data_IF_248224177430
#
_entry.id   IF_248224177430
#
_cell.length_a   1.000
_cell.length_b   1.000
_cell.length_c   1.000
_cell.angle_alpha   90.00
_cell.angle_beta   90.00
_cell.angle_gamma   90.00
#
_symmetry.space_group_name_H-M   'P 1'
#
loop_
_entity.id
_entity.type
_entity.pdbx_description
1 polymer ?
#
# COMPACT_ATOMS: atom_id res chain seq x y z
N UNK A 1 -85.01 70.13 6.93
CA UNK A 1 -83.31 70.38 6.77
C UNK A 1 -82.70 71.63 5.78
N UNK A 2 -81.74 72.02 6.26
CA UNK A 2 -81.36 73.16 5.42
C UNK A 2 -81.00 73.70 3.48
N UNK A 3 -81.20 73.92 3.23
CA UNK A 3 -81.47 73.80 1.80
C UNK A 3 -80.23 73.42 1.11
N UNK A 4 -79.00 74.54 1.82
CA UNK A 4 -77.43 74.48 1.99
C UNK A 4 -76.63 73.43 2.36
N UNK A 5 -77.02 73.03 3.38
CA UNK A 5 -76.75 71.66 4.08
C UNK A 5 -77.04 70.56 3.05
N UNK A 6 -78.34 70.43 2.93
CA UNK A 6 -78.77 69.32 1.56
C UNK A 6 -77.56 69.24 0.16
N UNK A 7 -77.29 70.33 -0.34
CA UNK A 7 -76.48 70.23 -1.37
C UNK A 7 -74.92 70.24 -0.77
N UNK A 8 -74.37 70.38 -0.16
CA UNK A 8 -73.28 70.16 0.50
C UNK A 8 -72.85 68.53 0.75
N UNK A 9 -73.95 68.13 1.29
CA UNK A 9 -74.53 66.21 1.41
C UNK A 9 -74.40 66.07 -0.03
N UNK A 10 -75.07 66.41 -0.70
CA UNK A 10 -75.13 65.73 -2.31
C UNK A 10 -74.27 65.98 -2.86
N UNK A 11 -72.76 67.06 -3.03
CA UNK A 11 -72.10 67.08 -3.37
C UNK A 11 -70.64 66.14 -2.61
N UNK A 12 -70.90 66.26 -1.61
CA UNK A 12 -69.89 65.20 -1.29
C UNK A 12 -69.95 63.61 -1.18
N UNK A 13 -71.49 63.41 -1.28
CA UNK A 13 -71.82 61.43 -2.43
C UNK A 13 -71.36 61.53 -3.51
N UNK A 14 -71.42 62.70 -4.12
CA UNK A 14 -70.92 62.35 -5.70
C UNK A 14 -69.25 62.13 -5.76
N UNK A 15 -68.52 63.41 -4.89
CA UNK A 15 -67.55 62.82 -4.74
C UNK A 15 -66.70 61.75 -4.16
N UNK A 16 -67.78 60.90 -3.63
CA UNK A 16 -67.14 59.63 -3.05
C UNK A 16 -67.48 58.88 -4.14
N UNK A 17 -68.70 59.05 -4.73
CA UNK A 17 -68.45 57.89 -5.98
C UNK A 17 -67.49 58.41 -7.18
N UNK A 18 -67.41 59.35 -7.42
CA UNK A 18 -66.51 59.32 -8.61
C UNK A 18 -64.85 59.22 -8.10
N UNK A 19 -64.65 59.18 -6.66
CA UNK A 19 -63.08 58.69 -6.22
C UNK A 19 -63.45 57.01 -6.55
N UNK A 20 -64.46 56.35 -6.09
CA UNK A 20 -64.58 54.73 -6.32
C UNK A 20 -64.56 54.11 -7.70
N UNK A 21 -65.04 55.14 -8.44
CA UNK A 21 -65.19 54.81 -9.74
C UNK A 21 -63.01 54.96 -10.52
N UNK A 22 -62.79 55.96 -9.65
CA UNK A 22 -61.72 56.16 -10.17
C UNK A 22 -60.87 55.04 -9.56
N UNK A 23 -60.97 54.33 -7.84
CA UNK A 23 -60.35 53.59 -7.93
C UNK A 23 -60.58 52.35 -8.61
N UNK A 24 -61.65 51.85 -9.19
CA UNK A 24 -61.89 50.38 -9.80
C UNK A 24 -60.64 50.89 -11.12
N UNK A 25 -61.34 52.12 -11.54
CA UNK A 25 -60.30 52.61 -12.26
C UNK A 25 -58.45 51.73 -12.61
N UNK A 26 -58.20 52.47 -11.67
CA UNK A 26 -56.66 52.89 -11.06
C UNK A 26 -56.40 50.87 -10.68
N UNK A 27 -57.44 50.24 -10.34
CA UNK A 27 -56.93 49.15 -10.11
C UNK A 27 -57.11 48.14 -11.11
N UNK A 28 -57.72 47.90 -12.24
CA UNK A 28 -58.07 48.02 -13.59
C UNK A 28 -56.62 47.65 -14.53
N UNK A 29 -56.45 49.00 -14.60
CA UNK A 29 -55.06 49.24 -15.50
C UNK A 29 -53.88 48.64 -14.49
N UNK A 30 -53.58 48.41 -13.32
CA UNK A 30 -52.68 47.83 -12.56
C UNK A 30 -52.47 46.57 -12.67
N UNK A 31 -53.71 46.26 -12.89
CA UNK A 31 -53.58 44.13 -12.76
C UNK A 31 -53.45 43.93 -14.30
N UNK A 32 -53.89 44.70 -15.78
CA UNK A 32 -53.79 44.65 -16.93
C UNK A 32 -52.41 44.74 -17.32
N UNK A 33 -51.59 46.03 -16.42
CA UNK A 33 -49.80 46.38 -16.74
C UNK A 33 -48.90 45.61 -16.19
N UNK A 34 -49.71 44.68 -14.71
CA UNK A 34 -49.40 43.65 -14.05
C UNK A 34 -49.36 42.22 -14.87
N UNK A 35 -49.89 41.89 -15.48
CA UNK A 35 -50.74 40.92 -16.11
C UNK A 35 -49.96 40.81 -17.51
N UNK A 36 -49.71 42.16 -18.13
CA UNK A 36 -49.43 42.02 -19.60
C UNK A 36 -47.25 42.35 -19.48
N UNK A 37 -47.09 42.44 -18.41
CA UNK A 37 -45.76 42.35 -17.49
C UNK A 37 -45.14 41.40 -17.29
N UNK A 38 -45.82 40.54 -16.62
CA UNK A 38 -45.64 38.95 -16.58
C UNK A 38 -45.99 38.25 -17.88
N UNK A 39 -46.42 38.58 -18.84
CA UNK A 39 -46.61 37.88 -19.84
C UNK A 39 -45.63 38.11 -21.36
N UNK A 40 -45.30 39.82 -21.14
CA UNK A 40 -43.75 40.09 -21.77
C UNK A 40 -42.67 39.22 -21.10
N UNK A 41 -42.86 38.84 -19.99
CA UNK A 41 -41.57 38.02 -19.14
C UNK A 41 -42.06 37.40 -19.66
N UNK A 42 -42.43 36.17 -19.65
CA UNK A 42 -42.55 35.08 -19.90
C UNK A 42 -42.51 34.87 -21.74
N UNK A 43 -42.59 36.00 -22.47
CA UNK A 43 -42.05 35.99 -24.07
C UNK A 43 -41.00 36.28 -24.13
N UNK A 44 -39.71 35.97 -23.32
CA UNK A 44 -38.44 36.53 -23.41
C UNK A 44 -38.00 35.26 -23.33
N UNK A 45 -38.07 33.71 -23.07
CA UNK A 45 -37.43 32.67 -22.62
C UNK A 45 -37.02 32.26 -23.86
N UNK A 46 -35.31 32.63 -23.22
CA UNK A 46 -34.12 31.97 -24.31
C UNK A 46 -34.19 30.60 -25.01
N UNK A 47 -34.52 30.88 -26.26
CA UNK A 47 -34.50 29.49 -26.85
C UNK A 47 -32.92 29.10 -27.06
N UNK A 48 -32.91 27.67 -26.73
CA UNK A 48 -31.17 27.46 -26.59
C UNK A 48 -31.09 26.25 -27.43
N UNK A 49 -30.41 26.26 -28.26
CA UNK A 49 -29.92 24.95 -28.92
C UNK A 49 -28.88 24.51 -28.22
N UNK A 50 -28.51 22.77 -27.63
CA UNK A 50 -27.25 22.30 -27.39
C UNK A 50 -27.55 20.81 -28.19
N UNK A 51 -25.64 20.78 -28.80
CA UNK A 51 -25.53 20.49 -29.68
C UNK A 51 -24.54 18.99 -28.35
N UNK A 52 -24.74 18.22 -28.10
CA UNK A 52 -23.99 17.20 -27.66
C UNK A 52 -23.07 15.87 -29.14
N UNK A 53 -21.80 16.32 -28.67
CA UNK A 53 -21.37 15.85 -30.04
C UNK A 53 -20.10 14.67 -29.36
N UNK A 54 -20.01 14.83 -28.04
CA UNK A 54 -19.30 13.81 -27.10
C UNK A 54 -19.48 12.28 -27.18
N UNK A 55 -18.15 11.70 -27.54
CA UNK A 55 -18.36 10.51 -27.81
C UNK A 55 -18.41 9.39 -26.19
N UNK A 56 -18.05 9.98 -25.01
CA UNK A 56 -17.78 9.49 -23.96
C UNK A 56 -16.12 9.06 -23.72
N UNK A 57 -16.23 8.54 -22.78
CA UNK A 57 -14.65 7.88 -22.67
C UNK A 57 -14.56 6.88 -21.36
N UNK A 58 -14.23 5.59 -22.04
CA UNK A 58 -13.94 4.33 -20.68
C UNK A 58 -12.47 4.33 -19.59
N UNK A 59 -12.80 4.65 -18.59
CA UNK A 59 -11.04 4.59 -17.85
C UNK A 59 -11.42 3.94 -16.75
N UNK A 60 -10.50 2.64 -16.18
CA UNK A 60 -10.16 2.12 -14.74
C UNK A 60 -11.76 1.08 -15.00
N UNK A 61 -12.52 1.35 -16.18
CA UNK A 61 -13.57 0.54 -16.04
C UNK A 61 -14.73 1.14 -15.94
N UNK A 62 -15.00 2.72 -15.03
CA UNK A 62 -15.75 3.27 -15.20
C UNK A 62 -16.04 4.27 -16.81
N UNK A 63 -17.01 4.33 -17.22
CA UNK A 63 -17.52 5.61 -17.94
C UNK A 63 -18.07 6.59 -17.51
N UNK A 64 -16.80 7.81 -18.05
CA UNK A 64 -17.50 9.21 -18.54
C UNK A 64 -17.98 9.78 -19.75
N UNK A 65 -19.57 9.89 -19.50
CA UNK A 65 -20.07 10.78 -20.03
C UNK A 65 -20.25 11.60 -20.00
N UNK A 66 -19.56 12.81 -19.94
CA UNK A 66 -19.61 14.12 -19.72
C UNK A 66 -20.89 14.84 -20.42
N UNK A 67 -20.78 14.95 -21.46
CA UNK A 67 -21.69 15.44 -22.30
C UNK A 67 -23.22 15.26 -22.18
N UNK A 68 -23.09 13.83 -22.43
CA UNK A 68 -24.46 13.36 -22.02
C UNK A 68 -24.91 13.31 -20.68
N UNK A 69 -24.25 13.72 -19.34
CA UNK A 69 -24.71 14.02 -17.79
C UNK A 69 -25.03 15.66 -17.92
N UNK A 70 -24.57 16.63 -18.79
CA UNK A 70 -24.82 17.47 -19.11
C UNK A 70 -26.17 17.99 -19.67
N UNK A 71 -26.12 16.93 -20.60
CA UNK A 71 -27.58 17.08 -21.57
C UNK A 71 -28.65 16.65 -20.38
N UNK A 72 -28.77 15.51 -19.72
CA UNK A 72 -29.61 14.80 -18.34
C UNK A 72 -29.66 16.28 -17.39
N UNK A 73 -28.51 17.22 -17.38
CA UNK A 73 -28.83 18.15 -15.96
C UNK A 73 -29.68 19.20 -16.87
N UNK A 74 -29.38 19.55 -17.73
CA UNK A 74 -30.46 20.55 -18.25
C UNK A 74 -31.98 20.41 -18.85
N UNK A 75 -32.36 18.92 -18.84
CA UNK A 75 -33.72 18.64 -19.22
C UNK A 75 -34.39 18.81 -18.12
N UNK A 76 -33.33 18.86 -16.61
CA UNK A 76 -34.84 19.63 -15.57
C UNK A 76 -34.56 20.99 -15.12
N UNK A 77 -34.10 21.96 -15.95
CA UNK A 77 -34.43 23.58 -16.07
C UNK A 77 -35.13 24.01 -17.27
N UNK A 78 -36.14 24.71 -16.08
CA UNK A 78 -37.17 25.15 -16.34
C UNK A 78 -36.98 26.97 -16.72
N UNK A 79 -35.88 27.00 -17.01
CA UNK A 79 -35.48 28.75 -17.01
C UNK A 79 -35.84 29.19 -18.26
N UNK A 80 -35.16 28.40 -19.05
CA UNK A 80 -34.93 28.41 -20.94
C UNK A 80 -35.55 27.52 -21.74
N UNK A 81 -35.32 27.46 -22.78
CA UNK A 81 -36.14 26.75 -23.61
C UNK A 81 -35.24 25.89 -24.07
N UNK A 82 -34.63 24.83 -23.85
CA UNK A 82 -33.86 23.75 -23.67
C UNK A 82 -34.27 22.87 -25.51
N UNK A 83 -33.19 23.04 -26.42
CA UNK A 83 -33.79 21.97 -27.38
C UNK A 83 -32.05 21.19 -27.48
N UNK A 84 -32.23 19.47 -27.31
CA UNK A 84 -31.14 19.14 -27.74
C UNK A 84 -31.15 18.69 -28.99
N UNK A 85 -30.31 18.79 -30.13
CA UNK A 85 -30.87 18.84 -31.65
C UNK A 85 -29.19 18.70 -32.20
N UNK A 86 -29.12 18.08 -33.80
CA UNK A 86 -28.12 17.93 -34.01
C UNK A 86 -27.31 18.78 -34.60
N UNK A 87 -26.27 19.14 -34.83
CA UNK A 87 -25.83 19.89 -35.28
C UNK A 87 -26.15 20.98 -36.70
N UNK A 88 -26.48 20.22 -38.06
CA UNK A 88 -27.33 21.07 -38.85
C UNK A 88 -28.56 21.80 -38.37
N UNK A 89 -29.13 21.44 -37.80
CA UNK A 89 -30.48 21.35 -37.39
C UNK A 89 -30.06 23.05 -36.15
N UNK A 90 -29.23 22.68 -35.40
CA UNK A 90 -28.95 24.02 -34.45
C UNK A 90 -28.19 24.81 -35.55
N UNK A 91 -27.45 25.30 -36.19
CA UNK A 91 -26.92 26.12 -36.83
C UNK A 91 -27.91 26.60 -37.54
N UNK A 92 -28.90 25.96 -38.68
CA UNK A 92 -30.29 26.49 -39.37
C UNK A 92 -31.30 27.28 -38.31
N UNK A 93 -31.36 26.87 -37.20
CA UNK A 93 -32.32 27.00 -35.90
C UNK A 93 -31.85 28.32 -35.67
N UNK A 94 -30.73 28.40 -35.56
CA UNK A 94 -29.59 29.85 -35.20
C UNK A 94 -29.68 30.76 -36.32
N UNK A 95 -29.50 30.64 -37.17
CA UNK A 95 -29.51 31.39 -38.62
C UNK A 95 -30.68 32.02 -38.83
N UNK A 96 -31.67 31.49 -39.03
CA UNK A 96 -33.45 31.62 -38.56
C UNK A 96 -34.08 32.47 -37.52
N UNK A 97 -33.42 32.47 -36.52
CA UNK A 97 -33.82 33.06 -35.59
C UNK A 97 -34.71 31.96 -34.59
N UNK A 98 -35.06 31.13 -34.69
CA UNK A 98 -35.66 30.11 -33.86
C UNK A 98 -35.09 29.54 -32.31
N UNK A 99 -33.40 29.61 -32.45
CA UNK A 99 -32.34 29.77 -31.47
C UNK A 99 -31.71 30.65 -31.64
N UNK A 100 -31.59 31.39 -29.59
CA UNK A 100 -31.25 32.51 -29.77
C UNK A 100 -29.65 32.07 -29.21
N UNK A 101 -29.16 31.62 -28.66
CA UNK A 101 -27.94 30.69 -28.30
C UNK A 101 -28.08 29.54 -28.82
N UNK A 102 -26.63 28.78 -29.81
CA UNK A 102 -26.02 27.82 -29.84
C UNK A 102 -25.33 27.37 -29.42
N UNK A 103 -24.97 26.66 -28.20
CA UNK A 103 -23.79 25.96 -27.44
C UNK A 103 -23.53 24.14 -27.99
N UNK A 104 -21.96 24.34 -28.12
CA UNK A 104 -21.67 22.92 -28.86
C UNK A 104 -20.67 22.18 -27.95
N UNK A 105 -21.33 20.97 -27.74
CA UNK A 105 -19.78 20.04 -27.07
C UNK A 105 -19.33 19.25 -27.95
N UNK A 106 -17.95 19.42 -27.86
CA UNK A 106 -16.89 18.92 -28.71
C UNK A 106 -16.76 17.28 -28.24
N UNK A 107 -16.42 16.46 -29.51
CA UNK A 107 -16.37 15.19 -29.39
C UNK A 107 -15.15 14.93 -28.79
N UNK A 108 -14.21 15.33 -28.08
CA UNK A 108 -13.85 14.75 -26.98
C UNK A 108 -13.87 15.55 -25.38
N UNK A 109 -14.70 15.85 -25.39
CA UNK A 109 -15.20 16.42 -24.40
C UNK A 109 -14.89 15.90 -23.12
N UNK A 110 -15.13 14.41 -22.74
CA UNK A 110 -15.18 13.34 -22.08
C UNK A 110 -13.67 12.91 -22.45
N UNK A 111 -13.19 12.75 -23.57
CA UNK A 111 -12.12 12.30 -23.63
C UNK A 111 -10.65 12.85 -22.38
N UNK A 112 -10.71 14.31 -22.54
CA UNK A 112 -9.60 14.98 -22.45
C UNK A 112 -9.40 14.77 -20.81
N UNK A 113 -10.81 14.01 -19.77
CA UNK A 113 -9.94 13.99 -18.93
C UNK A 113 -8.84 12.69 -18.75
N UNK A 114 -8.84 11.94 -19.50
CA UNK A 114 -7.43 11.14 -20.16
C UNK A 114 -5.51 11.54 -20.31
N UNK A 115 -6.51 12.98 -21.52
CA UNK A 115 -5.15 13.81 -22.05
C UNK A 115 -4.77 14.54 -20.14
N UNK A 116 -5.10 14.79 -19.86
CA UNK A 116 -4.88 15.29 -18.42
C UNK A 116 -3.88 14.76 -17.95
N UNK A 117 -3.35 13.81 -17.71
CA UNK A 117 -2.31 12.82 -17.03
C UNK A 117 -1.14 12.66 -18.36
N UNK A 118 -0.71 13.54 -19.62
CA UNK A 118 -0.10 13.61 -20.56
C UNK A 118 0.78 15.01 -19.85
N UNK A 119 2.30 15.00 -20.40
CA UNK A 119 2.74 16.09 -20.45
C UNK A 119 2.62 17.45 -20.75
N UNK A 120 1.50 17.30 -21.86
CA UNK A 120 1.02 18.26 -22.00
C UNK A 120 -0.57 18.33 -22.03
N UNK A 121 -1.34 18.87 -21.58
CA UNK A 121 -2.73 18.41 -21.56
C UNK A 121 -3.68 19.84 -22.36
N UNK A 122 -4.58 19.62 -23.17
CA UNK A 122 -5.02 20.36 -24.14
C UNK A 122 -6.35 21.17 -23.10
N UNK A 123 -6.33 22.29 -23.36
CA UNK A 123 -7.76 22.77 -22.60
C UNK A 123 -8.78 22.47 -23.67
N UNK A 124 -9.90 21.87 -23.64
CA UNK A 124 -11.09 21.71 -23.98
C UNK A 124 -12.01 23.00 -24.26
N UNK A 125 -12.17 23.44 -25.48
CA UNK A 125 -12.88 24.82 -25.97
C UNK A 125 -14.62 24.26 -26.10
N UNK A 126 -15.41 24.87 -25.56
CA UNK A 126 -16.93 24.96 -25.30
C UNK A 126 -17.03 25.77 -26.24
N UNK A 127 -17.86 25.78 -27.69
CA UNK A 127 -18.06 26.91 -27.98
C UNK A 127 -19.69 27.17 -27.89
N UNK A 128 -19.79 28.60 -28.39
CA UNK A 128 -21.08 28.92 -28.46
C UNK A 128 -21.40 30.29 -29.35
N UNK A 129 -22.96 30.34 -29.95
CA UNK A 129 -22.69 31.32 -30.97
C UNK A 129 -24.21 31.65 -30.60
N UNK A 130 -24.24 32.81 -31.10
CA UNK A 130 -25.77 34.03 -30.57
C UNK A 130 -26.02 34.86 -32.29
N UNK A 131 -27.43 34.41 -32.28
CA UNK A 131 -28.45 35.52 -32.82
C UNK A 131 -29.43 35.80 -31.93
N UNK A 132 -29.59 37.39 -31.69
CA UNK A 132 -29.96 38.06 -30.91
C UNK A 132 -30.77 38.73 -31.64
N UNK A 133 -30.91 38.97 -33.29
CA UNK A 133 -31.86 39.45 -34.56
C UNK A 133 -31.46 40.75 -34.43
N UNK A 134 -30.50 41.48 -33.85
CA UNK A 134 -31.06 42.95 -33.63
C UNK A 134 -31.22 43.41 -32.26
N UNK A 135 -31.37 42.35 -31.05
CA UNK A 135 -31.87 43.17 -29.83
C UNK A 135 -31.06 42.62 -29.15
N UNK A 136 -30.56 43.91 -28.91
CA UNK A 136 -29.22 44.29 -27.80
C UNK A 136 -29.32 43.63 -26.29
N UNK A 137 -30.71 43.77 -26.04
CA UNK A 137 -31.16 43.13 -24.71
C UNK A 137 -31.00 41.25 -24.54
N UNK A 138 -31.51 40.92 -25.53
CA UNK A 138 -31.31 39.46 -25.87
C UNK A 138 -30.27 39.05 -26.45
N UNK A 139 -29.22 40.20 -26.82
CA UNK A 139 -27.84 39.17 -27.18
C UNK A 139 -27.23 39.62 -25.47
N UNK A 140 -27.38 40.57 -24.78
CA UNK A 140 -26.32 40.13 -23.91
C UNK A 140 -26.87 39.19 -22.54
N UNK A 141 -27.73 38.81 -22.96
CA UNK A 141 -28.44 38.02 -22.04
C UNK A 141 -28.03 36.33 -22.40
N UNK A 142 -28.23 36.75 -23.65
CA UNK A 142 -27.85 35.64 -24.45
C UNK A 142 -26.03 35.11 -24.27
N UNK A 143 -25.08 35.87 -23.98
CA UNK A 143 -23.84 35.92 -23.98
C UNK A 143 -23.70 35.69 -22.47
N UNK A 144 -24.23 36.11 -21.99
CA UNK A 144 -24.67 35.84 -19.86
C UNK A 144 -24.71 34.56 -19.90
N UNK A 145 -26.42 33.62 -20.85
CA UNK A 145 -26.04 32.41 -20.41
C UNK A 145 -25.17 31.45 -21.08
N UNK A 146 -24.79 31.99 -22.05
CA UNK A 146 -23.38 31.08 -22.75
C UNK A 146 -22.82 30.96 -22.15
N UNK A 147 -21.94 32.34 -21.47
CA UNK A 147 -20.95 31.92 -20.67
C UNK A 147 -20.69 31.16 -19.32
N UNK A 148 -22.02 31.30 -19.30
CA UNK A 148 -22.18 30.41 -17.66
C UNK A 148 -22.61 28.49 -18.08
N UNK A 149 -23.10 28.79 -19.13
CA UNK A 149 -23.30 27.23 -19.56
C UNK A 149 -21.69 26.47 -19.95
N UNK A 150 -20.79 27.53 -20.76
CA UNK A 150 -19.49 26.94 -20.93
C UNK A 150 -18.63 26.87 -19.70
N UNK A 151 -18.33 27.88 -18.38
CA UNK A 151 -18.28 27.38 -17.26
C UNK A 151 -18.82 26.30 -16.62
N UNK A 152 -20.08 25.89 -16.77
CA UNK A 152 -20.68 24.66 -16.01
C UNK A 152 -19.91 23.98 -16.38
N UNK A 153 -19.73 23.77 -18.18
CA UNK A 153 -19.16 22.48 -18.79
C UNK A 153 -18.05 22.28 -18.40
N UNK A 154 -16.66 23.96 -17.96
CA UNK A 154 -15.13 23.33 -17.65
C UNK A 154 -15.25 23.01 -16.17
N UNK A 155 -16.25 23.83 -15.59
CA UNK A 155 -16.31 22.91 -13.92
C UNK A 155 -16.58 21.94 -13.62
N UNK A 156 -17.16 21.10 -14.48
CA UNK A 156 -17.64 19.46 -14.23
C UNK A 156 -16.00 18.64 -15.15
N UNK A 157 -15.45 19.22 -15.76
CA UNK A 157 -14.25 18.82 -15.97
C UNK A 157 -13.07 18.69 -14.89
N UNK A 158 -13.03 20.07 -14.83
CA UNK A 158 -11.73 20.55 -13.04
C UNK A 158 -12.83 19.81 -12.40
N UNK A 159 -13.31 19.70 -11.42
CA UNK A 159 -13.91 18.64 -10.00
C UNK A 159 -14.04 17.02 -10.36
N UNK A 160 -14.12 16.48 -11.70
CA UNK A 160 -13.22 14.88 -11.66
C UNK A 160 -12.07 14.82 -12.02
N UNK A 161 -11.22 15.90 -12.15
CA UNK A 161 -9.98 16.31 -12.58
C UNK A 161 -9.13 16.01 -11.38
N UNK A 162 -9.85 17.15 -10.03
CA UNK A 162 -9.53 16.87 -8.84
C UNK A 162 -9.30 15.66 -8.24
N UNK A 163 -10.46 14.84 -8.40
CA UNK A 163 -11.01 13.30 -7.95
C UNK A 163 -9.74 12.51 -8.62
N UNK A 164 -9.67 12.35 -9.98
CA UNK A 164 -8.30 11.69 -10.88
C UNK A 164 -7.27 12.18 -9.70
N UNK A 165 -6.51 13.28 -9.60
CA UNK A 165 -5.31 13.55 -9.00
C UNK A 165 -5.37 13.19 -8.12
N UNK A 166 -6.38 13.12 -6.83
CA UNK A 166 -6.21 12.60 -5.16
C UNK A 166 -6.15 10.72 -5.41
N UNK A 167 -6.92 10.69 -6.43
CA UNK A 167 -6.80 8.64 -6.55
C UNK A 167 -5.57 8.17 -7.21
N UNK A 168 -5.08 8.98 -8.03
CA UNK A 168 -3.49 8.94 -8.76
C UNK A 168 -2.46 8.85 -6.98
N UNK A 169 -2.67 10.02 -6.45
CA UNK A 169 -1.99 10.95 -5.39
C UNK A 169 -1.84 9.51 -3.89
N UNK A 170 -3.33 8.85 -3.71
CA UNK A 170 -3.52 7.69 -2.63
C UNK A 170 -2.88 6.69 -3.48
N UNK A 171 -2.82 6.17 -4.61
CA UNK A 171 -2.43 5.13 -5.21
C UNK A 171 -0.99 5.38 -5.01
N UNK A 172 -0.44 6.15 -5.35
CA UNK A 172 1.06 6.88 -5.22
C UNK A 172 1.18 6.37 -3.57
N UNK A 173 0.96 7.00 -2.58
CA UNK A 173 0.85 6.95 -0.87
C UNK A 173 0.62 5.59 -0.90
N UNK A 174 -0.18 4.42 -1.11
CA UNK A 174 -0.21 3.04 -1.23
C UNK A 174 1.16 2.43 -1.56
N UNK A 175 1.99 2.79 -3.06
CA UNK A 175 3.01 2.34 -3.57
C UNK A 175 4.11 2.89 -2.29
N UNK A 176 4.25 3.98 -1.97
CA UNK A 176 5.08 4.14 -1.22
C UNK A 176 5.14 3.74 0.47
N UNK A 177 4.64 3.09 0.97
CA UNK A 177 4.02 2.25 1.83
C UNK A 177 4.37 0.90 2.02
N UNK A 178 4.17 0.09 0.85
CA UNK A 178 4.39 -0.94 -0.16
C UNK A 178 6.34 -0.85 -0.02
N UNK A 179 6.59 0.03 -0.41
CA UNK A 179 7.93 0.05 -0.16
C UNK A 179 8.73 0.31 0.72
N UNK A 180 8.07 1.20 1.43
CA UNK A 180 8.28 1.32 2.59
C UNK A 180 8.89 -0.03 3.91
N UNK A 181 7.26 -1.13 4.06
CA UNK A 181 7.12 -2.61 4.37
C UNK A 181 7.96 -3.21 3.85
N UNK A 182 8.40 -3.28 2.47
CA UNK A 182 9.47 -4.22 1.79
C UNK A 182 10.58 -4.10 2.18
N UNK A 183 11.08 -2.83 2.26
CA UNK A 183 12.25 -2.29 2.78
C UNK A 183 12.86 -2.56 4.41
N UNK A 184 11.43 -2.52 5.27
CA UNK A 184 11.60 -2.77 7.35
C UNK A 184 11.70 -4.73 6.84
N UNK A 185 11.28 -5.12 6.37
CA UNK A 185 11.36 -6.48 6.22
C UNK A 185 12.87 -7.29 5.38
N UNK A 186 13.18 -6.47 4.23
CA UNK A 186 14.59 -6.90 4.05
C UNK A 186 15.22 -6.86 5.20
N UNK A 187 15.50 -5.94 5.92
CA UNK A 187 16.27 -5.43 6.90
C UNK A 187 15.87 -6.26 8.20
N UNK A 188 14.68 -6.30 8.48
CA UNK A 188 14.30 -7.65 9.14
C UNK A 188 15.21 -9.30 8.82
N UNK A 189 14.86 -9.92 7.49
CA UNK A 189 15.35 -11.05 6.96
C UNK A 189 16.35 -10.73 6.80
N UNK A 190 17.13 -9.99 6.56
CA UNK A 190 18.71 -9.94 6.73
C UNK A 190 19.71 -9.89 8.25
N UNK A 191 18.75 -9.16 9.46
CA UNK A 191 19.28 -9.44 10.69
C UNK A 191 18.75 -10.94 11.21
N UNK A 192 18.14 -11.66 10.93
CA UNK A 192 17.49 -12.93 11.36
C UNK A 192 18.32 -13.67 10.67
N UNK A 193 18.40 -13.65 9.38
CA UNK A 193 18.93 -15.19 8.49
C UNK A 193 20.49 -14.32 8.36
N UNK A 194 20.83 -13.79 8.43
CA UNK A 194 22.50 -13.83 8.16
C UNK A 194 23.10 -12.97 9.04
N UNK A 195 22.90 -11.18 10.40
CA UNK A 195 23.43 -11.02 11.31
C UNK A 195 23.89 -12.00 12.26
N UNK A 196 22.58 -12.34 13.26
CA UNK A 196 22.35 -13.31 13.95
C UNK A 196 22.77 -14.65 14.09
N UNK A 197 22.74 -15.41 12.80
CA UNK A 197 23.44 -16.61 12.99
C UNK A 197 25.19 -16.37 12.77
N UNK A 198 25.73 -15.07 12.30
CA UNK A 198 27.10 -15.18 12.15
C UNK A 198 27.72 -14.23 13.61
N UNK A 199 27.11 -13.84 14.39
CA UNK A 199 27.30 -13.39 15.82
C UNK A 199 27.51 -14.73 16.68
N UNK A 200 26.31 -15.59 16.40
CA UNK A 200 26.18 -16.95 17.20
C UNK A 200 27.58 -18.14 16.74
N UNK A 201 27.43 -17.46 15.47
CA UNK A 201 28.83 -19.00 15.21
C UNK A 201 29.88 -18.56 15.60
N UNK A 202 30.27 -17.43 15.72
CA UNK A 202 31.41 -16.96 16.43
C UNK A 202 31.60 -17.44 17.76
N UNK A 203 30.32 -17.53 18.54
CA UNK A 203 30.59 -18.00 19.81
C UNK A 203 29.90 -19.44 20.18
N UNK A 204 29.99 -20.26 18.93
CA UNK A 204 29.88 -21.98 18.54
C UNK A 204 31.47 -22.37 18.60
N UNK A 205 31.77 -21.12 17.73
CA UNK A 205 33.53 -22.16 17.10
C UNK A 205 34.56 -22.16 18.15
N UNK A 206 34.51 -21.58 19.54
CA UNK A 206 35.32 -22.14 20.54
C UNK A 206 34.86 -23.37 21.01
N UNK A 207 33.22 -23.32 21.02
CA UNK A 207 33.06 -24.49 21.92
C UNK A 207 33.58 -25.89 20.92
N UNK A 208 33.27 -25.59 19.44
CA UNK A 208 33.30 -26.65 18.65
C UNK A 208 34.89 -26.56 18.57
N UNK A 209 35.84 -26.14 18.49
CA UNK A 209 37.21 -26.60 18.85
C UNK A 209 37.92 -27.24 19.88
N UNK A 210 37.09 -26.73 21.00
CA UNK A 210 37.31 -27.39 22.74
C UNK A 210 37.25 -28.80 22.29
N UNK A 211 35.69 -29.25 21.66
CA UNK A 211 34.86 -30.70 21.82
C UNK A 211 36.53 -31.55 21.17
N UNK A 212 36.56 -30.83 19.90
CA UNK A 212 37.63 -31.35 18.85
C UNK A 212 39.09 -31.76 19.43
N UNK A 213 39.45 -30.61 20.04
CA UNK A 213 40.54 -31.29 21.44
C UNK A 213 40.24 -32.03 22.37
N UNK A 214 39.29 -32.14 22.69
CA UNK A 214 39.04 -33.09 23.60
C UNK A 214 38.92 -34.50 22.87
N UNK A 215 37.92 -34.51 22.45
CA UNK A 215 38.17 -36.00 21.08
C UNK A 215 39.61 -36.19 20.87
N UNK A 216 40.80 -35.25 20.29
CA UNK A 216 42.03 -35.28 19.93
C UNK A 216 43.16 -36.69 21.06
N UNK A 217 42.45 -35.68 22.22
CA UNK A 217 43.09 -36.17 23.78
C UNK A 217 42.76 -37.67 23.55
N UNK A 218 41.26 -37.81 24.11
CA UNK A 218 40.81 -39.11 24.31
C UNK A 218 41.23 -40.16 23.08
N UNK A 219 41.41 -39.67 21.92
CA UNK A 219 42.18 -40.95 20.81
C UNK A 219 43.62 -40.82 21.70
N UNK A 220 44.85 -40.16 21.52
CA UNK A 220 45.66 -40.03 22.21
C UNK A 220 45.87 -40.86 23.34
N UNK A 221 44.88 -40.97 24.14
CA UNK A 221 45.00 -41.87 25.58
C UNK A 221 44.42 -43.00 25.34
N UNK A 222 43.69 -43.54 24.61
CA UNK A 222 43.24 -44.69 23.78
C UNK A 222 44.88 -45.48 23.29
N UNK A 223 45.03 -44.86 22.50
CA UNK A 223 46.37 -45.32 21.95
C UNK A 223 47.57 -45.93 22.58
N UNK A 224 47.64 -44.55 23.20
CA UNK A 224 48.75 -45.08 24.61
C UNK A 224 48.54 -45.95 24.92
N UNK A 225 47.35 -46.63 25.73
CA UNK A 225 46.62 -47.31 26.62
C UNK A 225 46.92 -48.72 25.82
N UNK A 226 46.21 -48.89 24.37
CA UNK A 226 46.49 -50.10 23.71
C UNK A 226 48.31 -50.40 23.44
N UNK A 227 49.17 -49.42 23.23
CA UNK A 227 50.43 -49.65 23.20
C UNK A 227 51.07 -50.48 24.97
N UNK A 228 50.37 -49.91 25.35
CA UNK A 228 50.80 -50.37 26.97
C UNK A 228 50.12 -52.07 27.31
N UNK A 229 48.85 -51.70 26.45
CA UNK A 229 48.66 -53.44 26.93
C UNK A 229 48.96 -53.93 26.09
N UNK A 230 49.63 -53.98 24.82
CA UNK A 230 50.71 -54.53 24.00
C UNK A 230 51.82 -54.75 24.16
N UNK A 231 52.90 -54.27 25.14
CA UNK A 231 53.52 -54.33 25.30
C UNK A 231 53.15 -55.35 27.25
N UNK A 232 52.93 -55.27 27.89
CA UNK A 232 52.76 -55.78 29.13
C UNK A 232 52.83 -57.10 29.06
N UNK A 233 52.50 -58.24 28.04
CA UNK A 233 52.66 -59.73 27.94
C UNK A 233 53.74 -59.72 27.52
N UNK A 234 54.96 -59.06 26.61
CA UNK A 234 56.49 -59.20 26.93
C UNK A 234 56.97 -58.94 27.90
N UNK A 235 56.77 -57.93 28.56
CA UNK A 235 57.28 -57.87 30.14
C UNK A 235 56.97 -59.37 30.87
N UNK A 236 56.00 -59.80 30.72
CA UNK A 236 55.48 -60.99 31.74
C UNK A 236 56.62 -62.30 30.92
N UNK A 237 56.97 -62.25 29.51
CA UNK A 237 57.52 -63.41 28.64
C UNK A 237 59.02 -63.21 29.35
N UNK A 238 59.49 -62.03 29.59
CA UNK A 238 60.80 -61.79 30.03
C UNK A 238 60.92 -61.85 31.52
N UNK A 239 60.26 -61.30 32.65
CA UNK A 239 60.02 -62.02 33.57
C UNK A 239 59.99 -63.59 34.02
N UNK A 240 58.85 -63.93 33.26
CA UNK A 240 59.58 -65.56 33.20
C UNK A 240 60.56 -66.15 32.53
N UNK A 241 61.06 -65.57 31.65
CA UNK A 241 62.50 -66.37 31.14
C UNK A 241 63.41 -65.59 32.31
N UNK A 242 63.71 -64.65 32.76
CA UNK A 242 64.09 -64.19 33.55
C UNK A 242 64.24 -65.10 34.68
N UNK A 243 63.13 -65.31 35.97
CA UNK A 243 62.64 -66.75 36.74
C UNK A 243 63.82 -68.19 36.46
N UNK A 244 62.96 -68.44 35.15
CA UNK A 244 63.61 -69.38 34.38
C UNK A 244 65.47 -70.15 34.79
N UNK A 245 66.19 -68.65 34.35
CA UNK A 245 67.28 -68.81 34.16
C UNK A 245 68.30 -68.60 35.45
N UNK A 246 67.29 -68.08 36.44
CA UNK A 246 67.68 -67.75 37.50
C UNK A 246 67.60 -68.97 38.40
N UNK A 247 66.32 -69.91 37.99
CA UNK A 247 66.05 -71.03 38.38
C UNK A 247 66.63 -72.28 38.37
N UNK A 248 67.33 -72.18 37.02
CA UNK A 248 68.60 -72.93 36.64
C UNK A 248 69.67 -72.92 37.16
N UNK A 249 70.21 -71.41 37.10
CA UNK A 249 71.43 -71.12 38.12
C UNK A 249 71.25 -71.47 39.55
N UNK A 250 70.09 -71.42 40.30
CA UNK A 250 69.95 -72.01 41.66
C UNK A 250 70.36 -73.64 41.72
N UNK A 251 69.38 -74.09 41.00
CA UNK A 251 69.91 -75.74 40.75
C UNK A 251 70.99 -75.96 40.99
N UNK A 252 71.35 -75.31 39.50
CA UNK A 252 73.24 -76.09 39.55
C UNK A 252 74.32 -75.61 40.58
N UNK A 253 74.00 -74.23 41.65
CA UNK A 253 74.65 -73.69 42.60
C UNK A 253 74.68 -74.92 43.94
N UNK A 254 73.32 -75.11 43.59
CA UNK A 254 72.66 -76.34 44.70
C UNK A 254 73.82 -77.54 44.53
N UNK A 255 73.68 -77.85 43.31
CA UNK A 255 74.16 -78.94 42.95
C UNK A 255 75.24 -79.29 42.90
N UNK A 256 76.17 -78.03 42.84
CA UNK A 256 77.55 -77.79 43.33
C UNK A 256 77.71 -77.41 44.47
N UNK A 257 77.31 -77.81 45.54
CA UNK A 257 77.34 -77.49 47.49
C UNK A 257 77.52 -76.20 47.26
N UNK A 258 77.34 -75.18 46.29
CA UNK A 258 77.95 -73.47 46.65
C UNK A 258 76.83 -73.17 47.46
N UNK A 259 75.76 -73.45 47.44
CA UNK A 259 74.19 -72.87 48.31
C UNK A 259 73.60 -73.91 49.37
N UNK A 260 73.31 -73.22 50.55
CA UNK A 260 72.44 -74.18 51.34
C UNK A 260 70.80 -74.17 51.40
N UNK A 261 70.35 -75.03 51.25
CA UNK A 261 68.95 -75.39 50.96
C UNK A 261 68.27 -74.27 51.95
N UNK A 262 68.33 -73.66 52.67
CA UNK A 262 67.69 -72.57 53.12
C UNK A 262 68.34 -71.05 52.85
N UNK A 263 69.22 -70.79 52.25
CA UNK A 263 69.33 -69.80 51.42
C UNK A 263 68.70 -70.12 49.88
N UNK A 264 68.24 -71.53 49.62
CA UNK A 264 68.21 -71.27 48.07
C UNK A 264 66.11 -70.96 48.14
N UNK A 265 65.70 -71.87 49.28
CA UNK A 265 64.56 -71.47 49.48
C UNK A 265 64.32 -70.33 49.52
N UNK A 266 64.87 -69.39 50.31
CA UNK A 266 64.44 -67.89 50.79
C UNK A 266 64.60 -67.33 49.26
N UNK A 267 65.72 -67.30 48.58
CA UNK A 267 65.61 -66.56 47.31
C UNK A 267 64.21 -66.67 46.50
N UNK A 268 64.59 -67.78 46.19
CA UNK A 268 62.74 -68.47 45.55
C UNK A 268 61.61 -67.90 45.89
N UNK A 269 61.65 -68.03 47.55
CA UNK A 269 60.42 -67.46 48.07
C UNK A 269 60.44 -65.83 47.73
N UNK A 270 61.59 -64.90 47.77
CA UNK A 270 61.49 -63.69 47.71
C UNK A 270 61.22 -63.10 46.07
N UNK A 271 61.10 -64.51 45.01
CA UNK A 271 60.75 -63.90 44.00
C UNK A 271 59.18 -63.96 43.13
N UNK A 272 58.16 -64.74 43.86
CA UNK A 272 57.12 -65.04 43.79
C UNK A 272 56.72 -63.38 44.06
N UNK A 273 56.79 -63.48 45.00
CA UNK A 273 56.11 -61.78 45.63
C UNK A 273 56.52 -60.71 45.18
N UNK A 274 57.66 -61.10 44.56
CA UNK A 274 58.05 -59.53 43.84
C UNK A 274 57.46 -59.41 42.04
N UNK A 275 57.09 -60.62 41.34
CA UNK A 275 57.06 -60.99 40.25
C UNK A 275 55.12 -60.55 39.85
N UNK A 276 54.66 -61.46 40.93
CA UNK A 276 52.86 -60.83 41.20
C UNK A 276 52.54 -59.47 41.42
N UNK A 277 53.52 -59.00 42.00
CA UNK A 277 52.94 -57.82 42.82
C UNK A 277 53.27 -56.54 42.06
N UNK A 278 54.62 -56.27 41.39
CA UNK A 278 55.13 -55.53 40.59
C UNK A 278 53.88 -54.90 39.30
N UNK A 279 53.46 -56.68 38.40
CA UNK A 279 52.84 -56.21 37.44
C UNK A 279 51.59 -55.99 37.61
N UNK A 280 50.68 -57.00 38.58
CA UNK A 280 49.50 -56.51 39.34
C UNK A 280 49.45 -55.17 39.82
N UNK A 281 50.67 -54.07 40.35
CA UNK A 281 50.40 -52.93 40.57
C UNK A 281 50.31 -52.17 39.22
N UNK A 282 50.96 -52.30 38.04
CA UNK A 282 51.22 -51.80 37.35
C UNK A 282 50.07 -51.73 36.28
N UNK A 283 49.67 -52.90 36.34
CA UNK A 283 47.84 -53.13 35.71
C UNK A 283 46.72 -51.99 36.37
N UNK A 284 46.85 -52.13 37.61
CA UNK A 284 45.61 -51.42 38.69
C UNK A 284 46.28 -50.32 38.49
N UNK A 285 47.41 -49.45 38.04
CA UNK A 285 48.04 -47.84 37.95
C UNK A 285 47.38 -47.59 36.82
N UNK A 286 47.53 -48.32 35.62
CA UNK A 286 46.97 -47.80 34.33
C UNK A 286 44.95 -47.60 34.13
N UNK A 287 44.76 -48.32 35.24
CA UNK A 287 43.57 -48.93 34.58
C UNK A 287 42.70 -47.59 36.09
N UNK A 288 43.55 -47.41 36.80
CA UNK A 288 43.33 -46.17 37.85
C UNK A 288 43.34 -44.51 37.19
N UNK A 289 44.61 -45.11 36.30
CA UNK A 289 44.61 -43.15 35.11
C UNK A 289 43.73 -43.05 34.50
N UNK A 290 43.00 -43.94 33.99
CA UNK A 290 42.07 -43.84 32.77
C UNK A 290 40.93 -43.91 33.13
N UNK A 291 40.35 -43.48 34.62
CA UNK A 291 39.06 -43.81 35.19
C UNK A 291 39.42 -41.91 35.81
N UNK A 292 40.68 -41.29 36.14
CA UNK A 292 40.51 -39.92 36.61
C UNK A 292 40.80 -38.93 35.18
N UNK A 293 41.04 -39.52 33.79
CA UNK A 293 41.11 -38.41 32.60
C UNK A 293 39.36 -38.67 32.02
#
# INVERSE_FOLDING_TARGET
MNSKKLYYMLKSVWMVVIFLIMLIFMNRDFTDISANKAKEEQDMRLNIALVNEDNGVNKNNIDYNLGADYVKKIEKDATYNWFTVSRGIAENGLKSGTYNLLVTIPSNFSSKLLELDSEAPEKVQVNYKINANGNATLENESRSVGRKIVNDLNQQLVDLYVVSIVDNLYTAQQNIEKVYTNQTDSVSKFQDILYQPTINFKDYLPGITSQSQNALQANDLLTTTLIDFIKNPESLVSSHQDFSTLLEQLLKQRADGKLSYEEFVKILTSMDDSVLSSETNKLYSTLENLNQS
#
